data_IF_044605275300
#
_entry.id   IF_044605275300
#
_cell.length_a   1.000
_cell.length_b   1.000
_cell.length_c   1.000
_cell.angle_alpha   90.00
_cell.angle_beta   90.00
_cell.angle_gamma   90.00
#
_symmetry.space_group_name_H-M   'P 1'
#
loop_
_entity.id
_entity.type
_entity.pdbx_description
1 polymer ?
#
# COMPACT_ATOMS: atom_id res chain seq x y z
N UNK A 1 59.25 2.81 -8.90
CA UNK A 1 58.37 2.11 -7.62
C UNK A 1 57.07 2.88 -7.32
N UNK A 2 57.52 4.09 -6.88
CA UNK A 2 56.48 5.51 -6.07
C UNK A 2 55.29 5.03 -7.10
N UNK A 3 55.71 5.43 -7.89
CA UNK A 3 54.48 6.31 -9.17
C UNK A 3 53.50 5.09 -8.79
N UNK A 4 53.80 3.71 -9.27
CA UNK A 4 52.56 2.81 -8.69
C UNK A 4 52.21 2.69 -8.19
N UNK A 5 52.72 2.71 -6.40
CA UNK A 5 51.98 2.48 -5.57
C UNK A 5 51.19 3.68 -5.02
N UNK A 6 51.79 4.99 -5.30
CA UNK A 6 50.48 6.01 -5.47
C UNK A 6 49.10 5.56 -6.19
N UNK A 7 49.80 5.48 -8.02
CA UNK A 7 48.21 5.32 -8.51
C UNK A 7 47.58 3.95 -8.18
N UNK A 8 48.02 2.68 -7.31
CA UNK A 8 47.14 1.80 -6.40
C UNK A 8 47.07 2.30 -5.48
N UNK A 9 47.15 3.05 -4.50
CA UNK A 9 46.12 4.07 -3.58
C UNK A 9 45.37 4.86 -4.27
N UNK A 10 45.96 4.98 -5.08
CA UNK A 10 44.21 6.47 -5.85
C UNK A 10 43.04 5.34 -6.13
N UNK A 11 43.65 4.47 -7.09
CA UNK A 11 42.16 3.40 -7.93
C UNK A 11 41.66 2.98 -6.42
N UNK A 12 42.16 2.64 -5.48
CA UNK A 12 41.90 1.71 -3.92
C UNK A 12 40.59 2.52 -3.78
N UNK A 13 41.19 3.73 -3.33
CA UNK A 13 40.28 4.45 -2.49
C UNK A 13 38.72 5.10 -3.50
N UNK A 14 39.06 5.35 -5.07
CA UNK A 14 38.22 5.40 -6.18
C UNK A 14 37.11 4.64 -5.93
N UNK A 15 37.72 2.72 -6.13
CA UNK A 15 36.59 1.82 -6.01
C UNK A 15 36.13 1.12 -4.68
N UNK A 16 36.83 2.04 -3.53
CA UNK A 16 35.90 2.09 -2.51
C UNK A 16 34.83 3.14 -2.49
N UNK A 17 34.83 4.45 -2.61
CA UNK A 17 34.14 5.37 -3.09
C UNK A 17 32.57 4.70 -3.62
N UNK A 18 32.91 4.12 -5.06
CA UNK A 18 32.37 3.40 -5.82
C UNK A 18 31.09 2.56 -4.95
N UNK A 19 31.92 1.61 -4.07
CA UNK A 19 31.10 0.61 -3.61
C UNK A 19 30.09 1.19 -2.50
N UNK A 20 30.97 1.91 -1.77
CA UNK A 20 30.07 3.01 -0.91
C UNK A 20 28.66 3.47 -1.28
N UNK A 21 29.07 4.37 -2.59
CA UNK A 21 27.83 4.80 -3.36
C UNK A 21 27.06 3.97 -3.44
N UNK A 22 27.33 2.44 -3.89
CA UNK A 22 26.05 1.15 -4.67
C UNK A 22 25.53 0.81 -3.51
N UNK A 23 26.43 0.86 -2.11
CA UNK A 23 25.67 0.06 -1.08
C UNK A 23 24.39 1.24 -0.45
N UNK A 24 25.09 2.73 0.12
CA UNK A 24 24.00 3.67 -0.28
C UNK A 24 23.09 4.15 -1.16
N UNK A 25 23.23 4.08 -2.41
CA UNK A 25 21.64 3.63 -3.38
C UNK A 25 21.04 2.63 -3.04
N UNK A 26 21.52 1.44 -2.45
CA UNK A 26 21.02 0.30 -2.21
C UNK A 26 19.98 0.48 -0.83
N UNK A 27 20.70 1.14 -0.11
CA UNK A 27 20.17 1.01 1.55
C UNK A 27 18.64 2.45 1.05
N UNK A 28 19.38 3.66 0.09
CA UNK A 28 18.08 4.19 -0.18
C UNK A 28 16.73 3.61 -1.08
N UNK A 29 17.16 2.71 -2.05
CA UNK A 29 16.33 1.82 -2.47
C UNK A 29 14.98 0.84 -1.49
N UNK A 30 16.32 0.44 -0.64
CA UNK A 30 15.27 -0.31 0.29
C UNK A 30 14.60 -0.09 1.05
N UNK A 31 14.99 1.24 1.72
CA UNK A 31 14.06 1.97 2.56
C UNK A 31 12.82 3.02 1.76
N UNK A 32 12.88 2.88 0.33
CA UNK A 32 12.01 3.36 -0.22
C UNK A 32 10.58 2.07 -0.53
N UNK A 33 11.54 0.98 -0.55
CA UNK A 33 11.00 -0.22 -0.91
C UNK A 33 9.63 -0.15 0.43
N UNK A 34 10.85 -0.32 1.58
CA UNK A 34 9.92 -0.60 3.17
C UNK A 34 8.36 0.68 3.31
N UNK A 35 8.84 2.09 2.61
CA UNK A 35 7.84 2.90 2.61
C UNK A 35 6.84 2.44 1.81
N UNK A 36 6.65 2.19 0.61
CA UNK A 36 5.86 1.51 -0.17
C UNK A 36 5.26 0.55 0.62
N UNK A 37 5.63 -0.67 1.21
CA UNK A 37 5.17 -1.77 1.49
C UNK A 37 4.29 -1.48 2.84
N UNK A 38 4.75 -0.21 3.80
CA UNK A 38 3.86 0.32 4.84
C UNK A 38 2.64 0.50 4.12
N UNK A 39 2.99 2.10 3.23
CA UNK A 39 1.62 2.03 2.92
C UNK A 39 0.88 1.40 2.34
N UNK A 40 1.33 0.77 1.20
CA UNK A 40 0.29 -0.74 1.02
C UNK A 40 -0.71 -1.48 2.32
N UNK A 41 0.35 -1.84 3.35
CA UNK A 41 -0.30 -2.56 4.20
C UNK A 41 -1.17 -1.86 5.09
N UNK A 42 -1.15 -0.38 5.35
CA UNK A 42 -2.07 0.47 5.56
C UNK A 42 -3.07 0.61 5.27
N UNK A 43 -3.13 1.00 3.81
CA UNK A 43 -4.32 1.03 2.67
C UNK A 43 -5.57 -0.14 2.87
N UNK A 44 -4.55 -1.29 3.25
CA UNK A 44 -5.56 -2.50 3.13
C UNK A 44 -5.81 -2.54 4.23
N UNK A 45 -5.34 -2.45 5.48
CA UNK A 45 -6.03 -2.49 6.89
C UNK A 45 -6.78 -1.74 6.63
N UNK A 46 -6.89 -0.67 6.81
CA UNK A 46 -8.11 0.49 6.50
C UNK A 46 -9.19 0.06 5.69
N UNK A 47 -9.02 -0.37 4.33
CA UNK A 47 -9.73 -1.18 3.37
C UNK A 47 -10.80 -1.93 4.23
N UNK A 48 -10.24 -2.89 4.83
CA UNK A 48 -10.53 -4.08 5.35
C UNK A 48 -11.45 -3.65 6.67
N UNK A 49 -10.85 -2.76 7.42
CA UNK A 49 -11.61 -2.29 8.53
C UNK A 49 -13.02 -1.48 8.43
N UNK A 50 -12.95 -0.98 7.23
CA UNK A 50 -13.81 0.26 6.68
C UNK A 50 -15.38 -0.98 6.39
N UNK A 51 -14.53 -2.02 5.35
CA UNK A 51 -15.75 -3.53 5.09
C UNK A 51 -16.55 -3.61 6.04
N UNK A 52 -15.65 -4.44 7.01
CA UNK A 52 -16.15 -5.19 8.44
C UNK A 52 -16.86 -3.91 9.04
N UNK A 53 -17.23 -3.10 9.44
CA UNK A 53 -17.57 -1.77 10.14
C UNK A 53 -18.96 -1.35 8.76
N UNK A 54 -18.54 -1.70 7.65
CA UNK A 54 -20.23 -1.25 7.02
C UNK A 54 -21.00 -2.50 7.31
N UNK A 55 -20.22 -3.25 7.16
CA UNK A 55 -20.88 -5.24 7.08
C UNK A 55 -22.25 -5.18 8.89
N UNK A 56 -20.79 -4.62 9.62
CA UNK A 56 -22.14 -4.85 10.84
C UNK A 56 -22.85 -3.62 10.72
N UNK A 57 -22.97 -2.37 10.33
CA UNK A 57 -23.95 -2.03 10.03
C UNK A 57 -24.95 -1.97 9.42
N UNK A 58 -24.87 -2.66 8.43
CA UNK A 58 -26.00 -3.26 7.69
C UNK A 58 -26.56 -4.65 8.30
N UNK A 59 -25.78 -5.07 8.99
CA UNK A 59 -26.20 -6.53 10.10
C UNK A 59 -27.04 -5.82 11.05
N UNK A 60 -26.86 -5.10 11.78
CA UNK A 60 -27.89 -3.79 12.96
C UNK A 60 -29.01 -3.33 11.64
N UNK A 61 -28.53 -2.87 10.69
CA UNK A 61 -30.04 -2.36 10.12
C UNK A 61 -30.59 -3.43 9.63
N UNK A 62 -30.35 -4.44 9.60
CA UNK A 62 -31.24 -6.06 8.92
C UNK A 62 -31.66 -6.08 10.49
N UNK A 63 -31.26 -6.02 11.43
CA UNK A 63 -31.84 -6.72 12.44
C UNK A 63 -33.35 -5.86 12.75
N UNK A 64 -32.80 -4.23 12.45
CA UNK A 64 -34.47 -3.26 12.61
C UNK A 64 -35.11 -3.27 11.67
N UNK A 65 -35.13 -3.97 10.55
CA UNK A 65 -35.93 -3.96 9.75
C UNK A 65 -36.77 -5.64 9.85
N UNK A 66 -36.05 -5.91 10.27
CA UNK A 66 -36.63 -7.78 11.04
C UNK A 66 -37.84 -7.39 12.09
N UNK A 67 -37.20 -6.51 12.93
CA UNK A 67 -37.96 -6.48 14.23
C UNK A 67 -39.24 -5.53 13.84
N UNK A 68 -38.93 -4.46 12.58
CA UNK A 68 -39.88 -3.81 12.25
C UNK A 68 -41.01 -4.35 11.29
N UNK A 69 -40.33 -5.65 10.87
CA UNK A 69 -41.09 -6.02 9.50
C UNK A 69 -41.54 -5.54 8.45
N UNK A 70 -40.65 -4.64 8.25
CA UNK A 70 -40.04 -3.78 7.16
C UNK A 70 -39.74 -4.41 5.88
N UNK A 71 -39.70 -5.41 5.29
CA UNK A 71 -39.57 -6.34 3.80
C UNK A 71 -39.22 -5.45 3.00
N UNK A 72 -39.34 -4.13 2.43
CA UNK A 72 -38.68 -3.36 1.84
C UNK A 72 -37.37 -2.80 2.26
N UNK A 73 -37.53 -2.60 3.49
CA UNK A 73 -36.09 -2.17 3.96
C UNK A 73 -35.14 -3.11 4.06
N UNK A 74 -35.49 -4.56 4.49
CA UNK A 74 -34.81 -6.01 4.67
C UNK A 74 -34.36 -6.36 3.13
N UNK A 75 -34.87 -5.97 1.84
CA UNK A 75 -34.56 -6.01 0.75
C UNK A 75 -33.00 -5.30 0.07
N UNK A 76 -33.34 -3.87 0.62
CA UNK A 76 -32.42 -2.82 0.67
C UNK A 76 -31.24 -3.00 0.93
N UNK A 77 -31.26 -3.51 2.40
CA UNK A 77 -30.09 -4.07 3.13
C UNK A 77 -29.59 -5.16 2.81
N UNK A 78 -29.90 -6.20 2.12
CA UNK A 78 -29.56 -7.56 1.42
C UNK A 78 -29.13 -7.11 0.19
N UNK A 79 -29.16 -6.29 -0.45
CA UNK A 79 -28.83 -5.87 -1.66
C UNK A 79 -27.61 -5.22 -1.60
N UNK A 80 -27.43 -4.42 0.11
CA UNK A 80 -26.24 -3.69 -0.08
C UNK A 80 -24.69 -4.56 0.09
N UNK A 81 -25.68 -5.54 1.03
CA UNK A 81 -24.52 -6.34 1.67
C UNK A 81 -24.11 -7.40 0.78
N UNK A 82 -24.76 -8.12 -0.35
CA UNK A 82 -24.42 -8.71 -1.45
C UNK A 82 -23.23 -8.07 -2.28
N UNK A 83 -23.48 -6.37 -2.83
CA UNK A 83 -22.47 -5.57 -3.49
C UNK A 83 -21.57 -5.22 -2.86
N UNK A 84 -21.54 -5.50 -1.45
CA UNK A 84 -20.63 -5.60 -0.43
C UNK A 84 -19.41 -6.70 -0.51
N UNK A 85 -20.13 -7.97 -0.59
CA UNK A 85 -19.09 -9.03 -0.71
C UNK A 85 -18.55 -9.20 -2.00
N UNK A 86 -19.46 -8.75 -2.98
CA UNK A 86 -19.04 -9.12 -4.43
C UNK A 86 -17.70 -7.57 -4.79
N UNK A 87 -17.91 -7.22 -4.22
CA UNK A 87 -17.16 -5.70 -4.48
C UNK A 87 -15.41 -6.50 -4.13
N UNK A 88 -14.42 -6.02 -5.19
CA UNK A 88 -13.30 -6.25 -4.89
C UNK A 88 -12.30 -5.44 -4.05
N UNK A 89 -11.85 -5.79 -2.78
CA UNK A 89 -11.05 -4.97 -2.60
C UNK A 89 -9.67 -4.20 -2.87
N UNK A 90 -9.57 -4.88 -3.57
CA UNK A 90 -8.14 -4.86 -4.28
C UNK A 90 -8.63 -3.92 -6.10
N UNK A 91 -9.62 -3.56 -6.60
CA UNK A 91 -9.98 -2.57 -7.72
C UNK A 91 -9.12 -1.50 -7.21
N UNK A 92 -9.28 -1.00 -5.99
CA UNK A 92 -8.91 0.57 -6.24
C UNK A 92 -7.11 0.56 -5.70
N UNK A 93 -6.52 -0.97 -5.24
CA UNK A 93 -5.08 -0.79 -5.15
C UNK A 93 -4.65 -1.51 -6.50
N UNK A 94 -5.10 -1.78 -7.41
CA UNK A 94 -4.69 -2.10 -8.83
C UNK A 94 -4.56 -0.40 -9.14
N UNK A 95 -5.45 -0.12 -9.22
CA UNK A 95 -5.27 1.51 -9.86
C UNK A 95 -4.67 2.50 -9.06
N UNK A 96 -4.26 2.15 -7.71
CA UNK A 96 -2.97 2.58 -6.76
C UNK A 96 -1.40 2.22 -7.63
N UNK A 97 -1.57 1.12 -7.81
CA UNK A 97 -0.36 0.55 -8.31
C UNK A 97 0.13 1.29 -9.76
N UNK A 98 -1.28 0.79 -10.42
CA UNK A 98 -0.74 1.81 -11.96
C UNK A 98 -0.56 3.53 -11.73
N UNK A 99 -0.57 3.78 -11.29
CA UNK A 99 -0.31 5.39 -10.38
C UNK A 99 1.21 5.19 -10.03
N UNK A 100 1.72 4.21 -9.20
CA UNK A 100 2.56 3.99 -8.78
C UNK A 100 3.99 3.67 -9.39
N UNK A 101 3.36 3.12 -10.50
CA UNK A 101 4.12 2.58 -12.26
C UNK A 101 4.50 3.87 -12.91
N UNK A 102 4.19 4.77 -12.94
CA UNK A 102 4.64 6.35 -12.96
C UNK A 102 5.51 6.89 -12.34
N UNK A 103 6.82 7.04 -12.42
CA UNK A 103 8.11 7.07 -11.66
C UNK A 103 8.21 8.65 -10.85
N UNK A 104 7.08 9.07 -10.47
CA UNK A 104 7.28 10.35 -9.79
C UNK A 104 6.18 10.62 -8.76
N UNK A 105 5.49 9.23 -8.45
CA UNK A 105 4.67 9.89 -7.15
C UNK A 105 5.23 9.27 -5.80
N UNK A 106 4.66 10.92 -5.37
CA UNK A 106 4.92 11.42 -3.99
C UNK A 106 3.77 11.23 -3.13
N UNK A 107 3.56 10.34 -2.09
CA UNK A 107 2.76 10.53 -1.33
C UNK A 107 2.03 11.21 -0.26
N UNK A 108 1.16 12.06 -0.89
CA UNK A 108 0.93 13.03 0.07
C UNK A 108 -0.23 13.19 0.88
N UNK A 109 0.03 12.69 1.87
CA UNK A 109 -1.10 12.51 3.43
C UNK A 109 -1.61 14.02 3.59
N UNK A 110 -3.38 14.28 3.38
CA UNK A 110 -3.88 15.48 3.80
C UNK A 110 -4.26 14.86 5.25
#
# INVERSE_FOLDING_TARGET
>A
MHQAHSDYQKLREEERTKRLAILADRDVTIERIRAQHDTIKTALADTFNLRKTGLEAQIRAMDKALESGNVAALHVVLDGMVKTIQSSPFKDIADMREKFSDQDFVLRLK
#
